data_IF_591425501682
#
_entry.id   IF_591425501682
#
_cell.length_a   1.000
_cell.length_b   1.000
_cell.length_c   1.000
_cell.angle_alpha   90.00
_cell.angle_beta   90.00
_cell.angle_gamma   90.00
#
_symmetry.space_group_name_H-M   'P 1'
#
loop_
_entity.id
_entity.type
_entity.pdbx_description
1 polymer ?
2 branched ?
3 branched ?
4 non-polymer ?
5 non-polymer ?
6 non-polymer ?
7 water ?
#
# COMPACT_ATOMS: atom_id res chain seq x y z
N UNK A 1 0.55 10.99 -23.59
CA UNK A 1 1.40 11.74 -24.55
C UNK A 1 2.72 10.99 -24.67
N UNK A 2 3.66 11.33 -23.79
CA UNK A 2 4.97 10.70 -23.75
C UNK A 2 5.01 9.99 -22.42
N UNK A 3 5.85 8.97 -22.32
CA UNK A 3 5.99 8.24 -21.07
C UNK A 3 6.54 9.20 -19.99
N UNK A 4 6.05 9.05 -18.77
CA UNK A 4 6.53 9.89 -17.71
C UNK A 4 7.90 9.41 -17.25
N UNK A 5 8.75 10.36 -16.89
CA UNK A 5 10.08 10.06 -16.39
C UNK A 5 10.21 10.70 -15.01
N UNK A 6 10.76 9.94 -14.08
CA UNK A 6 10.97 10.41 -12.73
C UNK A 6 12.15 11.35 -12.74
N UNK A 7 11.88 12.60 -13.10
CA UNK A 7 12.91 13.61 -13.18
C UNK A 7 13.03 14.49 -11.95
N UNK A 8 12.01 14.49 -11.10
CA UNK A 8 12.06 15.34 -9.89
C UNK A 8 12.41 14.60 -8.61
N UNK A 9 12.90 15.35 -7.62
CA UNK A 9 13.22 14.79 -6.33
C UNK A 9 12.00 15.12 -5.47
N UNK A 10 11.92 14.60 -4.25
CA UNK A 10 10.78 14.86 -3.36
C UNK A 10 10.75 16.29 -2.82
N UNK A 11 9.55 16.79 -2.58
CA UNK A 11 9.46 18.11 -1.98
C UNK A 11 9.87 17.89 -0.50
N UNK A 12 10.26 18.97 0.19
CA UNK A 12 10.61 18.85 1.60
C UNK A 12 9.31 18.64 2.36
N UNK A 13 9.29 17.63 3.23
CA UNK A 13 8.11 17.31 3.99
C UNK A 13 8.25 17.93 5.36
N UNK A 14 7.54 19.04 5.61
CA UNK A 14 7.58 19.70 6.93
C UNK A 14 6.34 19.36 7.74
N UNK A 15 5.31 18.88 7.05
CA UNK A 15 4.05 18.39 7.66
C UNK A 15 3.21 17.70 6.61
N UNK A 16 2.02 17.27 7.00
CA UNK A 16 1.10 16.58 6.11
C UNK A 16 -0.25 17.27 6.13
N UNK A 17 -0.82 17.53 4.95
CA UNK A 17 -2.15 18.17 4.86
C UNK A 17 -3.18 17.12 4.41
N UNK A 18 -4.46 17.40 4.67
CA UNK A 18 -5.52 16.48 4.27
C UNK A 18 -5.67 16.50 2.73
N UNK A 19 -5.69 15.31 2.13
CA UNK A 19 -5.81 15.15 0.68
C UNK A 19 -7.18 14.61 0.26
N UNK A 20 -7.56 13.46 0.82
CA UNK A 20 -8.85 12.87 0.50
C UNK A 20 -9.36 12.04 1.65
N UNK A 21 -10.67 11.89 1.74
CA UNK A 21 -11.34 11.08 2.78
C UNK A 21 -12.73 10.78 2.21
N UNK A 22 -13.11 9.51 2.17
CA UNK A 22 -14.40 9.18 1.62
C UNK A 22 -15.53 8.84 2.59
N UNK A 23 -15.23 8.68 3.88
CA UNK A 23 -16.25 8.39 4.87
C UNK A 23 -17.17 7.25 4.37
N UNK A 24 -16.59 6.26 3.69
CA UNK A 24 -17.37 5.16 3.12
C UNK A 24 -18.30 4.40 4.06
N UNK A 25 -17.82 4.01 5.23
CA UNK A 25 -18.64 3.26 6.19
C UNK A 25 -19.81 4.09 6.74
N UNK A 26 -19.56 5.38 7.04
CA UNK A 26 -20.62 6.27 7.53
C UNK A 26 -21.73 6.34 6.49
N UNK A 27 -21.35 6.77 5.29
CA UNK A 27 -22.30 6.95 4.19
C UNK A 27 -22.98 5.66 3.81
N UNK A 28 -22.20 4.57 3.80
CA UNK A 28 -22.67 3.25 3.44
C UNK A 28 -23.69 2.64 4.36
N UNK A 29 -23.88 3.26 5.53
CA UNK A 29 -24.88 2.78 6.49
C UNK A 29 -26.29 2.93 5.87
N UNK A 30 -26.42 3.84 4.89
CA UNK A 30 -27.69 4.07 4.26
C UNK A 30 -27.58 4.45 2.78
N UNK A 31 -26.75 3.72 2.06
CA UNK A 31 -26.60 3.92 0.63
C UNK A 31 -25.80 2.74 0.11
N UNK A 32 -25.85 2.57 -1.20
CA UNK A 32 -25.24 1.44 -1.86
C UNK A 32 -23.72 1.44 -2.04
N UNK A 33 -23.01 1.33 -0.92
CA UNK A 33 -21.57 1.33 -0.90
C UNK A 33 -21.07 -0.12 -0.85
N UNK A 34 -20.12 -0.43 -1.71
CA UNK A 34 -19.53 -1.76 -1.77
C UNK A 34 -18.62 -1.99 -0.56
N UNK A 35 -18.60 -3.23 -0.10
CA UNK A 35 -17.71 -3.63 0.98
C UNK A 35 -16.34 -3.78 0.29
N UNK A 36 -15.30 -3.23 0.92
CA UNK A 36 -13.95 -3.32 0.36
C UNK A 36 -12.93 -3.58 1.49
N UNK A 37 -11.66 -3.62 1.07
CA UNK A 37 -10.44 -3.70 1.90
C UNK A 37 -9.26 -3.60 0.92
N UNK A 38 -8.05 -3.44 1.45
CA UNK A 38 -6.83 -3.31 0.63
C UNK A 38 -6.93 -2.13 -0.38
N UNK A 39 -7.31 -0.94 0.09
CA UNK A 39 -7.45 0.22 -0.80
C UNK A 39 -6.11 0.89 -1.08
N UNK A 40 -6.13 1.85 -1.98
CA UNK A 40 -4.95 2.67 -2.31
C UNK A 40 -5.39 3.83 -3.17
N UNK A 41 -4.46 4.67 -3.57
CA UNK A 41 -4.77 5.81 -4.41
C UNK A 41 -3.77 5.81 -5.57
N UNK A 42 -4.21 6.27 -6.73
CA UNK A 42 -3.32 6.27 -7.88
C UNK A 42 -3.80 7.31 -8.87
N UNK A 43 -2.83 8.02 -9.46
CA UNK A 43 -3.11 9.08 -10.41
C UNK A 43 -2.83 8.77 -11.86
N UNK A 44 -3.64 9.39 -12.68
CA UNK A 44 -3.54 9.38 -14.11
C UNK A 44 -3.07 10.83 -14.37
N UNK A 45 -2.72 11.16 -15.61
CA UNK A 45 -2.26 12.53 -15.86
C UNK A 45 -3.33 13.60 -15.68
N UNK A 46 -4.60 13.21 -15.74
CA UNK A 46 -5.67 14.18 -15.61
C UNK A 46 -6.61 13.96 -14.43
N UNK A 47 -6.36 12.95 -13.61
CA UNK A 47 -7.26 12.67 -12.48
C UNK A 47 -6.58 11.72 -11.50
N UNK A 48 -6.90 11.86 -10.20
CA UNK A 48 -6.40 10.95 -9.16
C UNK A 48 -7.65 10.28 -8.62
N UNK A 49 -7.56 8.97 -8.41
CA UNK A 49 -8.70 8.16 -7.95
C UNK A 49 -8.39 7.19 -6.79
N UNK A 50 -9.45 6.79 -6.07
CA UNK A 50 -9.32 5.83 -4.97
C UNK A 50 -9.49 4.45 -5.64
N UNK A 51 -8.78 3.47 -5.12
CA UNK A 51 -8.77 2.09 -5.62
C UNK A 51 -8.95 1.17 -4.41
N UNK A 52 -9.49 -0.02 -4.65
CA UNK A 52 -9.65 -1.05 -3.61
C UNK A 52 -10.18 -2.38 -4.15
N UNK A 53 -10.12 -3.40 -3.32
CA UNK A 53 -10.63 -4.71 -3.68
C UNK A 53 -12.02 -4.86 -3.11
N UNK A 54 -13.01 -4.82 -4.00
CA UNK A 54 -14.39 -4.97 -3.62
C UNK A 54 -14.61 -6.39 -3.14
N UNK A 55 -15.67 -6.60 -2.39
CA UNK A 55 -16.04 -7.95 -1.94
C UNK A 55 -17.29 -8.42 -2.69
N UNK A 56 -17.72 -7.65 -3.70
CA UNK A 56 -18.89 -8.02 -4.49
C UNK A 56 -20.21 -8.05 -3.73
N UNK A 57 -20.43 -7.06 -2.87
CA UNK A 57 -21.66 -6.95 -2.10
C UNK A 57 -21.64 -5.56 -1.46
N UNK A 58 -22.81 -5.04 -1.05
CA UNK A 58 -22.90 -3.75 -0.33
C UNK A 58 -22.70 -4.08 1.17
N UNK A 59 -22.42 -3.07 1.98
CA UNK A 59 -22.21 -3.26 3.43
C UNK A 59 -23.51 -3.69 4.11
N UNK A 60 -24.61 -3.04 3.76
CA UNK A 60 -25.92 -3.39 4.32
C UNK A 60 -26.52 -4.66 3.70
N UNK A 61 -25.99 -5.08 2.55
CA UNK A 61 -26.50 -6.27 1.91
C UNK A 61 -26.21 -7.48 2.76
N UNK A 62 -27.09 -8.46 2.70
CA UNK A 62 -26.92 -9.71 3.46
C UNK A 62 -25.63 -10.46 3.10
N UNK A 63 -25.15 -10.30 1.86
CA UNK A 63 -23.93 -10.97 1.44
C UNK A 63 -22.68 -10.37 2.10
N UNK A 64 -22.86 -9.32 2.93
CA UNK A 64 -21.70 -8.70 3.62
C UNK A 64 -21.23 -9.67 4.71
N UNK A 65 -22.08 -10.62 5.04
CA UNK A 65 -21.75 -11.59 6.04
C UNK A 65 -20.62 -12.46 5.50
N UNK A 66 -19.50 -12.47 6.19
CA UNK A 66 -18.38 -13.30 5.76
C UNK A 66 -17.23 -12.60 5.07
N UNK A 67 -17.36 -11.30 4.84
CA UNK A 67 -16.33 -10.54 4.15
C UNK A 67 -15.01 -10.35 4.89
N UNK A 68 -14.86 -10.99 6.05
CA UNK A 68 -13.56 -10.93 6.73
C UNK A 68 -12.56 -11.75 5.83
N UNK A 69 -13.07 -12.72 5.08
CA UNK A 69 -12.24 -13.55 4.21
C UNK A 69 -11.53 -12.76 3.12
N UNK A 70 -10.30 -13.20 2.85
CA UNK A 70 -9.42 -12.54 1.90
C UNK A 70 -9.56 -12.79 0.41
N UNK A 71 -9.89 -14.00 0.00
CA UNK A 71 -9.89 -14.30 -1.41
C UNK A 71 -11.10 -15.10 -1.78
N UNK A 72 -11.94 -14.55 -2.64
CA UNK A 72 -13.13 -15.26 -3.07
C UNK A 72 -13.25 -14.94 -4.53
N UNK A 73 -14.16 -15.62 -5.22
CA UNK A 73 -14.36 -15.34 -6.65
C UNK A 73 -15.18 -14.05 -6.84
N UNK A 74 -15.61 -13.41 -5.75
CA UNK A 74 -16.44 -12.22 -5.87
C UNK A 74 -15.72 -10.91 -5.72
N UNK A 75 -14.40 -10.95 -5.62
CA UNK A 75 -13.63 -9.73 -5.45
C UNK A 75 -13.14 -9.21 -6.77
N UNK A 76 -12.87 -7.90 -6.81
CA UNK A 76 -12.37 -7.26 -8.04
C UNK A 76 -11.72 -5.94 -7.68
N UNK A 77 -10.72 -5.54 -8.47
CA UNK A 77 -10.09 -4.23 -8.23
C UNK A 77 -11.04 -3.21 -8.84
N UNK A 78 -11.43 -2.22 -8.05
CA UNK A 78 -12.29 -1.16 -8.56
C UNK A 78 -11.65 0.19 -8.25
N UNK A 79 -12.00 1.21 -9.04
CA UNK A 79 -11.51 2.57 -8.78
C UNK A 79 -12.76 3.45 -8.83
N UNK A 80 -12.70 4.60 -8.18
CA UNK A 80 -13.82 5.53 -8.15
C UNK A 80 -13.27 6.93 -7.83
N UNK A 81 -14.06 7.99 -8.10
CA UNK A 81 -13.56 9.37 -7.98
C UNK A 81 -13.03 9.69 -6.60
N UNK A 82 -11.95 10.46 -6.57
CA UNK A 82 -11.29 10.85 -5.33
C UNK A 82 -12.27 11.35 -4.28
N UNK A 83 -12.17 10.76 -3.10
CA UNK A 83 -12.97 11.13 -1.95
C UNK A 83 -14.44 10.78 -1.95
N UNK A 84 -14.92 10.13 -3.02
CA UNK A 84 -16.30 9.63 -3.06
C UNK A 84 -16.21 8.26 -2.39
N UNK A 85 -17.34 7.69 -1.93
CA UNK A 85 -17.26 6.29 -1.49
C UNK A 85 -17.35 5.37 -2.71
N UNK A 86 -16.85 4.14 -2.57
CA UNK A 86 -17.00 3.09 -3.60
C UNK A 86 -18.43 2.55 -3.64
N UNK A 87 -19.24 3.12 -4.52
CA UNK A 87 -20.62 2.67 -4.63
C UNK A 87 -20.85 1.72 -5.80
N UNK A 88 -21.96 1.02 -5.77
CA UNK A 88 -22.30 0.11 -6.84
C UNK A 88 -22.37 0.87 -8.18
N UNK A 89 -22.84 2.11 -8.09
CA UNK A 89 -23.05 2.95 -9.26
C UNK A 89 -21.89 3.80 -9.77
N UNK A 90 -20.86 4.05 -8.97
CA UNK A 90 -19.75 4.87 -9.44
C UNK A 90 -18.42 4.08 -9.45
N UNK A 91 -18.45 2.79 -9.14
CA UNK A 91 -17.20 2.04 -9.13
C UNK A 91 -16.87 1.40 -10.47
N UNK A 92 -15.65 1.60 -10.94
CA UNK A 92 -15.22 1.07 -12.21
C UNK A 92 -14.34 -0.12 -11.97
N UNK A 93 -14.70 -1.28 -12.50
CA UNK A 93 -13.89 -2.48 -12.30
C UNK A 93 -12.67 -2.46 -13.23
N UNK A 94 -11.49 -2.58 -12.64
CA UNK A 94 -10.26 -2.60 -13.40
C UNK A 94 -9.92 -4.03 -13.85
N UNK A 95 -10.16 -5.01 -12.98
CA UNK A 95 -9.90 -6.43 -13.25
C UNK A 95 -10.44 -7.23 -12.07
N UNK A 96 -10.57 -8.53 -12.30
CA UNK A 96 -11.11 -9.47 -11.33
C UNK A 96 -10.01 -10.19 -10.53
N UNK A 97 -10.14 -10.25 -9.21
CA UNK A 97 -9.12 -10.88 -8.39
C UNK A 97 -9.06 -10.43 -6.95
N UNK A 98 -8.13 -11.01 -6.19
CA UNK A 98 -8.01 -10.73 -4.76
C UNK A 98 -6.70 -10.16 -4.25
N UNK A 99 -5.89 -9.65 -5.16
CA UNK A 99 -4.60 -9.02 -4.88
C UNK A 99 -4.30 -8.24 -6.15
N UNK A 100 -3.89 -6.99 -6.02
CA UNK A 100 -3.64 -6.17 -7.20
C UNK A 100 -2.62 -5.04 -7.03
N UNK A 101 -2.35 -4.40 -8.16
CA UNK A 101 -1.49 -3.23 -8.26
C UNK A 101 -1.95 -2.52 -9.55
N UNK A 102 -1.59 -1.25 -9.69
CA UNK A 102 -2.00 -0.46 -10.83
C UNK A 102 -1.16 0.82 -10.88
N UNK A 103 -0.90 1.30 -12.10
CA UNK A 103 -0.14 2.54 -12.27
C UNK A 103 -0.24 3.05 -13.69
N UNK A 104 -0.14 4.38 -13.84
CA UNK A 104 -0.19 5.02 -15.15
C UNK A 104 1.25 5.30 -15.57
N UNK A 105 1.59 4.99 -16.81
CA UNK A 105 2.96 5.22 -17.28
C UNK A 105 3.09 6.53 -18.02
N UNK A 106 2.03 7.32 -18.04
CA UNK A 106 2.09 8.60 -18.73
C UNK A 106 1.24 8.57 -19.98
N UNK A 107 1.17 7.42 -20.63
CA UNK A 107 0.37 7.25 -21.84
C UNK A 107 -0.96 6.60 -21.45
N UNK A 108 -0.87 5.47 -20.75
CA UNK A 108 -2.05 4.75 -20.31
C UNK A 108 -1.75 3.96 -19.02
N UNK A 109 -2.77 3.30 -18.47
CA UNK A 109 -2.61 2.57 -17.22
C UNK A 109 -2.46 1.06 -17.33
N UNK A 110 -1.69 0.51 -16.42
CA UNK A 110 -1.52 -0.92 -16.33
C UNK A 110 -2.16 -1.32 -15.00
N UNK A 111 -3.00 -2.35 -15.02
CA UNK A 111 -3.61 -2.85 -13.79
C UNK A 111 -3.36 -4.36 -13.74
N UNK A 112 -3.08 -4.89 -12.56
CA UNK A 112 -2.78 -6.31 -12.40
C UNK A 112 -3.66 -6.91 -11.31
N UNK A 113 -4.35 -8.02 -11.62
CA UNK A 113 -5.18 -8.71 -10.63
C UNK A 113 -4.81 -10.18 -10.65
N UNK A 114 -4.72 -10.75 -9.48
CA UNK A 114 -4.38 -12.14 -9.31
C UNK A 114 -5.62 -12.81 -8.74
N UNK A 115 -6.00 -13.94 -9.33
CA UNK A 115 -7.13 -14.69 -8.84
C UNK A 115 -6.74 -16.16 -8.87
N UNK A 116 -7.56 -17.01 -8.26
CA UNK A 116 -7.27 -18.42 -8.27
C UNK A 116 -7.46 -19.00 -6.89
N UNK A 117 -7.45 -20.33 -6.77
CA UNK A 117 -7.29 -21.04 -5.51
C UNK A 117 -5.86 -20.86 -5.02
N UNK A 118 -5.59 -21.16 -3.75
CA UNK A 118 -4.25 -21.01 -3.19
C UNK A 118 -3.13 -21.68 -3.96
N UNK A 119 -3.38 -22.89 -4.44
CA UNK A 119 -2.35 -23.62 -5.18
C UNK A 119 -2.36 -23.47 -6.71
N UNK A 120 -3.17 -22.57 -7.26
CA UNK A 120 -3.24 -22.44 -8.72
C UNK A 120 -3.64 -21.03 -9.16
N UNK A 121 -3.13 -20.03 -8.46
CA UNK A 121 -3.44 -18.66 -8.80
C UNK A 121 -2.67 -18.20 -10.05
N UNK A 122 -3.13 -17.10 -10.63
CA UNK A 122 -2.51 -16.52 -11.82
C UNK A 122 -2.76 -15.03 -11.85
N UNK A 123 -1.83 -14.29 -12.41
CA UNK A 123 -1.95 -12.85 -12.52
C UNK A 123 -2.24 -12.48 -13.98
N UNK A 124 -3.15 -11.54 -14.20
CA UNK A 124 -3.37 -11.06 -15.54
C UNK A 124 -3.14 -9.56 -15.55
N UNK A 125 -2.20 -9.18 -16.42
CA UNK A 125 -1.75 -7.81 -16.64
C UNK A 125 -2.55 -7.16 -17.77
N UNK A 126 -3.27 -6.10 -17.40
CA UNK A 126 -4.12 -5.30 -18.27
C UNK A 126 -3.40 -4.01 -18.56
N UNK A 127 -3.53 -3.53 -19.78
CA UNK A 127 -2.90 -2.30 -20.20
C UNK A 127 -3.86 -1.60 -21.19
N UNK A 128 -4.17 -0.33 -20.92
CA UNK A 128 -5.10 0.41 -21.75
C UNK A 128 -6.46 -0.29 -21.75
N UNK A 129 -6.81 -0.82 -20.57
CA UNK A 129 -8.06 -1.54 -20.29
C UNK A 129 -8.35 -2.84 -21.02
N UNK A 130 -7.29 -3.51 -21.46
CA UNK A 130 -7.34 -4.78 -22.17
C UNK A 130 -6.36 -5.76 -21.55
N UNK A 131 -6.71 -7.05 -21.51
CA UNK A 131 -5.75 -8.03 -21.00
C UNK A 131 -4.65 -8.25 -22.04
N UNK A 132 -3.40 -8.17 -21.58
CA UNK A 132 -2.25 -8.34 -22.44
C UNK A 132 -1.35 -9.54 -22.08
N UNK A 133 -1.05 -9.71 -20.80
CA UNK A 133 -0.17 -10.78 -20.34
C UNK A 133 -0.71 -11.55 -19.12
N UNK A 134 -0.36 -12.83 -19.02
CA UNK A 134 -0.76 -13.67 -17.91
C UNK A 134 0.45 -14.42 -17.38
N UNK A 135 0.53 -14.54 -16.05
CA UNK A 135 1.64 -15.21 -15.38
C UNK A 135 1.07 -16.26 -14.42
N UNK A 136 1.47 -17.52 -14.58
CA UNK A 136 0.97 -18.57 -13.71
C UNK A 136 1.77 -18.63 -12.41
N UNK A 137 1.11 -19.07 -11.34
CA UNK A 137 1.77 -19.20 -10.05
C UNK A 137 3.06 -20.03 -10.25
N UNK A 138 4.15 -19.62 -9.59
CA UNK A 138 5.41 -20.36 -9.70
C UNK A 138 5.76 -21.13 -8.45
N UNK A 139 5.07 -20.88 -7.36
CA UNK A 139 5.35 -21.58 -6.14
C UNK A 139 4.11 -22.27 -5.59
N UNK A 140 3.01 -22.11 -6.32
CA UNK A 140 1.74 -22.72 -5.96
C UNK A 140 1.29 -22.46 -4.52
N UNK A 141 1.47 -21.24 -4.07
CA UNK A 141 1.07 -20.88 -2.73
C UNK A 141 0.75 -19.38 -2.62
N UNK A 142 -0.49 -19.04 -2.99
CA UNK A 142 -1.01 -17.67 -2.93
C UNK A 142 -0.14 -16.58 -3.60
N UNK A 143 -0.05 -16.66 -4.93
CA UNK A 143 0.68 -15.65 -5.69
C UNK A 143 0.01 -14.33 -5.25
N UNK A 144 0.81 -13.33 -4.90
CA UNK A 144 0.27 -12.09 -4.38
C UNK A 144 1.17 -10.90 -4.74
N UNK A 145 0.59 -9.71 -4.75
CA UNK A 145 1.38 -8.56 -5.12
C UNK A 145 1.26 -7.39 -4.12
N UNK A 146 1.52 -6.18 -4.61
CA UNK A 146 1.60 -4.97 -3.79
C UNK A 146 0.45 -4.45 -2.93
N UNK A 147 -0.75 -4.41 -3.51
CA UNK A 147 -1.95 -3.89 -2.87
C UNK A 147 -1.88 -2.36 -2.83
N UNK A 148 -1.00 -1.78 -3.65
CA UNK A 148 -0.90 -0.31 -3.80
C UNK A 148 -0.31 -0.03 -5.17
N UNK A 149 -0.26 1.24 -5.60
CA UNK A 149 0.26 1.52 -6.94
C UNK A 149 1.72 1.17 -7.22
N UNK A 150 1.96 0.79 -8.47
CA UNK A 150 3.31 0.53 -8.93
C UNK A 150 3.81 1.90 -9.44
N UNK A 151 5.03 1.98 -9.96
CA UNK A 151 5.54 3.26 -10.46
C UNK A 151 6.22 2.97 -11.80
N UNK A 152 6.12 3.91 -12.73
CA UNK A 152 6.73 3.75 -14.06
C UNK A 152 7.81 4.80 -14.38
N UNK A 153 8.73 4.43 -15.26
CA UNK A 153 9.78 5.36 -15.70
C UNK A 153 10.11 5.01 -17.15
N UNK A 154 9.84 5.95 -18.05
CA UNK A 154 10.04 5.78 -19.48
C UNK A 154 9.37 4.50 -20.02
N UNK A 155 8.15 4.24 -19.54
CA UNK A 155 7.43 3.07 -20.01
C UNK A 155 7.67 1.84 -19.18
N UNK A 156 8.76 1.81 -18.41
CA UNK A 156 9.05 0.62 -17.56
C UNK A 156 8.42 0.77 -16.18
N UNK A 157 7.53 -0.16 -15.85
CA UNK A 157 6.79 -0.21 -14.57
C UNK A 157 7.08 -1.52 -13.82
N UNK A 158 8.04 -1.49 -12.88
CA UNK A 158 8.40 -2.64 -12.06
C UNK A 158 7.29 -3.02 -11.05
N UNK A 159 7.11 -4.32 -10.80
CA UNK A 159 6.11 -4.77 -9.85
C UNK A 159 6.68 -5.91 -9.02
N UNK A 160 6.42 -5.88 -7.72
CA UNK A 160 6.94 -6.93 -6.84
C UNK A 160 5.85 -7.94 -6.52
N UNK A 161 6.14 -9.24 -6.75
CA UNK A 161 5.21 -10.32 -6.48
C UNK A 161 5.90 -11.28 -5.50
N UNK A 162 5.11 -12.02 -4.74
CA UNK A 162 5.61 -13.05 -3.85
C UNK A 162 4.69 -14.27 -4.03
N UNK A 163 5.32 -15.44 -4.07
CA UNK A 163 4.58 -16.70 -4.18
C UNK A 163 5.36 -17.63 -3.23
N UNK A 164 4.62 -18.36 -2.40
CA UNK A 164 5.18 -19.27 -1.41
C UNK A 164 4.70 -18.91 -0.01
N UNK A 165 5.33 -19.51 1.00
CA UNK A 165 4.99 -19.32 2.41
C UNK A 165 4.97 -17.88 2.93
N UNK A 166 4.11 -17.69 3.94
CA UNK A 166 3.94 -16.41 4.63
C UNK A 166 4.71 -16.47 5.95
N UNK A 167 5.19 -17.66 6.27
CA UNK A 167 5.87 -17.88 7.53
C UNK A 167 7.19 -18.64 7.34
N UNK A 168 7.82 -18.45 6.20
CA UNK A 168 9.09 -19.09 5.92
C UNK A 168 9.59 -18.46 4.65
N UNK A 169 10.77 -18.83 4.13
CA UNK A 169 11.24 -18.21 2.90
C UNK A 169 10.29 -18.49 1.73
N UNK A 170 10.12 -17.47 0.88
CA UNK A 170 9.21 -17.52 -0.26
C UNK A 170 9.96 -17.10 -1.53
N UNK A 171 9.28 -17.15 -2.67
CA UNK A 171 9.89 -16.76 -3.94
C UNK A 171 9.34 -15.43 -4.41
N UNK A 172 10.11 -14.37 -4.14
CA UNK A 172 9.74 -13.02 -4.51
C UNK A 172 10.41 -12.70 -5.82
N UNK A 173 9.65 -12.06 -6.71
CA UNK A 173 10.14 -11.68 -8.04
C UNK A 173 9.81 -10.22 -8.35
N UNK A 174 10.68 -9.61 -9.13
CA UNK A 174 10.48 -8.23 -9.55
C UNK A 174 10.30 -8.35 -11.06
N UNK A 175 9.14 -7.97 -11.55
CA UNK A 175 8.85 -8.00 -12.97
C UNK A 175 8.93 -6.59 -13.52
N UNK A 176 9.59 -6.42 -14.66
CA UNK A 176 9.67 -5.11 -15.33
C UNK A 176 8.76 -5.19 -16.54
N UNK A 177 7.65 -4.44 -16.47
CA UNK A 177 6.68 -4.45 -17.56
C UNK A 177 6.77 -3.16 -18.38
N UNK A 178 6.43 -3.28 -19.65
CA UNK A 178 6.37 -2.12 -20.55
C UNK A 178 5.20 -2.45 -21.49
N UNK A 179 4.18 -1.59 -21.47
CA UNK A 179 2.98 -1.79 -22.26
C UNK A 179 2.33 -3.14 -21.97
N UNK A 180 2.32 -3.52 -20.69
CA UNK A 180 1.71 -4.78 -20.28
C UNK A 180 2.52 -6.02 -20.61
N UNK A 181 3.62 -5.86 -21.34
CA UNK A 181 4.44 -7.01 -21.70
C UNK A 181 5.64 -7.16 -20.75
N UNK A 182 6.11 -8.40 -20.55
CA UNK A 182 7.24 -8.62 -19.68
C UNK A 182 8.56 -8.36 -20.41
N UNK A 183 9.35 -7.46 -19.88
CA UNK A 183 10.64 -7.18 -20.48
C UNK A 183 11.68 -8.06 -19.81
N UNK A 184 11.51 -8.30 -18.52
CA UNK A 184 12.46 -9.05 -17.71
C UNK A 184 11.91 -9.26 -16.29
N UNK A 185 12.38 -10.32 -15.61
CA UNK A 185 12.03 -10.53 -14.22
C UNK A 185 13.31 -11.04 -13.54
N UNK A 186 13.47 -10.70 -12.26
CA UNK A 186 14.62 -11.13 -11.45
C UNK A 186 14.03 -11.77 -10.22
N UNK A 187 14.74 -12.75 -9.64
CA UNK A 187 14.53 -13.07 -8.23
C UNK A 187 15.04 -12.00 -7.27
N UNK A 188 14.36 -11.90 -6.13
CA UNK A 188 14.72 -10.98 -5.09
C UNK A 188 16.18 -11.25 -4.75
N UNK A 189 16.91 -10.19 -4.45
CA UNK A 189 18.30 -10.28 -4.07
C UNK A 189 18.43 -9.29 -2.91
N UNK A 190 19.60 -9.27 -2.29
CA UNK A 190 19.80 -8.35 -1.18
C UNK A 190 19.67 -9.08 0.15
N UNK A 191 19.52 -8.32 1.24
CA UNK A 191 19.41 -8.91 2.56
C UNK A 191 18.00 -9.04 3.12
N UNK A 192 16.97 -8.61 2.38
CA UNK A 192 15.60 -8.74 2.86
C UNK A 192 15.31 -10.25 2.90
N UNK A 193 14.79 -10.74 4.01
CA UNK A 193 14.55 -12.18 4.13
C UNK A 193 13.16 -12.67 3.72
N UNK A 194 12.23 -11.74 3.59
CA UNK A 194 10.85 -12.06 3.20
C UNK A 194 10.21 -10.75 2.75
N UNK A 195 9.43 -10.82 1.67
CA UNK A 195 8.78 -9.64 1.10
C UNK A 195 7.32 -9.86 0.79
N UNK A 196 6.48 -8.90 1.18
CA UNK A 196 5.06 -8.92 0.86
C UNK A 196 4.55 -7.49 0.82
N UNK A 197 3.55 -7.24 -0.03
CA UNK A 197 2.88 -5.94 -0.12
C UNK A 197 3.71 -4.66 -0.19
N UNK A 198 4.57 -4.54 -1.19
CA UNK A 198 5.41 -3.35 -1.31
C UNK A 198 4.70 -2.05 -1.64
N UNK A 199 5.07 -0.99 -0.92
CA UNK A 199 4.53 0.34 -1.14
C UNK A 199 5.66 1.12 -1.82
N UNK A 200 5.43 1.58 -3.05
CA UNK A 200 6.48 2.23 -3.81
C UNK A 200 6.23 3.67 -4.24
N UNK A 201 7.32 4.38 -4.50
CA UNK A 201 7.25 5.77 -5.01
C UNK A 201 8.55 5.95 -5.81
N UNK A 202 8.56 6.94 -6.70
CA UNK A 202 9.74 7.16 -7.52
C UNK A 202 10.20 8.60 -7.48
N UNK A 203 11.52 8.80 -7.60
CA UNK A 203 12.09 10.13 -7.62
C UNK A 203 13.46 10.02 -8.22
N UNK A 204 13.83 11.00 -9.05
CA UNK A 204 15.12 11.01 -9.70
C UNK A 204 15.57 9.65 -10.27
N UNK A 205 14.74 9.08 -11.14
CA UNK A 205 15.02 7.80 -11.80
C UNK A 205 15.31 6.59 -10.89
N UNK A 206 14.77 6.60 -9.69
CA UNK A 206 14.92 5.50 -8.76
C UNK A 206 13.55 5.21 -8.11
N UNK A 207 13.25 3.93 -7.91
CA UNK A 207 12.00 3.54 -7.31
C UNK A 207 12.28 2.88 -5.97
N UNK A 208 11.70 3.44 -4.92
CA UNK A 208 11.87 2.90 -3.57
C UNK A 208 10.59 2.20 -3.12
N UNK A 209 10.73 0.97 -2.63
CA UNK A 209 9.61 0.20 -2.12
C UNK A 209 9.83 -0.19 -0.67
N UNK A 210 8.87 0.14 0.19
CA UNK A 210 8.90 -0.23 1.60
C UNK A 210 7.85 -1.32 1.70
N UNK A 211 8.28 -2.53 2.02
CA UNK A 211 7.39 -3.65 2.06
C UNK A 211 7.24 -4.16 3.48
N UNK A 212 6.96 -5.45 3.60
CA UNK A 212 6.74 -6.05 4.90
C UNK A 212 7.30 -7.48 4.91
N UNK A 213 7.97 -7.79 6.01
CA UNK A 213 8.54 -9.10 6.25
C UNK A 213 7.53 -9.75 7.19
N UNK A 214 6.64 -10.52 6.60
CA UNK A 214 5.62 -11.16 7.42
C UNK A 214 6.14 -12.25 8.33
N UNK A 215 7.21 -12.91 7.88
CA UNK A 215 7.82 -14.01 8.60
C UNK A 215 8.51 -13.67 9.94
N UNK A 216 9.47 -12.74 9.93
CA UNK A 216 10.21 -12.42 11.14
C UNK A 216 10.42 -10.97 11.51
N UNK A 217 10.43 -10.08 10.50
CA UNK A 217 10.72 -8.68 10.76
C UNK A 217 9.67 -7.69 11.19
N UNK A 218 10.02 -6.92 12.22
CA UNK A 218 9.17 -5.85 12.76
C UNK A 218 9.70 -4.51 12.21
N UNK A 219 10.89 -4.56 11.62
CA UNK A 219 11.45 -3.42 10.89
C UNK A 219 10.97 -3.75 9.47
N UNK A 220 10.93 -2.78 8.56
CA UNK A 220 10.46 -3.05 7.19
C UNK A 220 11.58 -3.25 6.20
N UNK A 221 11.48 -4.30 5.38
CA UNK A 221 12.31 -4.45 4.18
C UNK A 221 12.08 -3.36 3.12
N UNK A 222 13.18 -2.98 2.47
CA UNK A 222 13.14 -1.95 1.45
C UNK A 222 13.84 -2.46 0.22
N UNK A 223 13.16 -2.30 -0.92
CA UNK A 223 13.68 -2.69 -2.23
C UNK A 223 13.82 -1.39 -3.05
N UNK A 224 15.03 -1.14 -3.53
CA UNK A 224 15.29 0.02 -4.37
C UNK A 224 15.55 -0.53 -5.78
N UNK A 225 14.77 0.00 -6.73
CA UNK A 225 14.84 -0.45 -8.12
C UNK A 225 15.38 0.61 -9.08
N UNK A 226 16.22 0.18 -10.00
CA UNK A 226 16.74 1.07 -11.04
C UNK A 226 15.91 0.63 -12.26
N UNK A 227 14.92 1.43 -12.68
CA UNK A 227 14.08 0.95 -13.78
C UNK A 227 14.74 1.05 -15.17
N UNK A 228 15.93 1.63 -15.27
CA UNK A 228 16.61 1.71 -16.56
C UNK A 228 17.48 0.46 -16.71
N UNK A 229 18.32 0.20 -15.72
CA UNK A 229 19.17 -0.97 -15.69
C UNK A 229 18.29 -2.20 -15.40
N UNK A 230 17.11 -1.95 -14.87
CA UNK A 230 16.20 -3.02 -14.49
C UNK A 230 16.90 -3.98 -13.53
N UNK A 231 17.44 -3.41 -12.45
CA UNK A 231 18.12 -4.15 -11.39
C UNK A 231 17.64 -3.60 -10.05
N UNK A 232 17.97 -4.25 -8.95
CA UNK A 232 17.52 -3.76 -7.63
C UNK A 232 18.41 -4.26 -6.51
N UNK A 233 18.16 -3.77 -5.30
CA UNK A 233 18.87 -4.19 -4.11
C UNK A 233 17.79 -4.29 -3.04
N UNK A 234 18.12 -4.88 -1.92
CA UNK A 234 17.18 -4.98 -0.81
C UNK A 234 17.92 -4.95 0.51
N UNK A 235 17.25 -4.40 1.53
CA UNK A 235 17.77 -4.32 2.90
C UNK A 235 16.56 -4.02 3.77
N UNK A 236 16.82 -3.66 5.02
CA UNK A 236 15.77 -3.27 5.95
C UNK A 236 16.04 -1.83 6.37
N UNK A 237 15.01 -1.17 6.89
CA UNK A 237 15.16 0.18 7.42
C UNK A 237 15.97 -0.05 8.71
N UNK A 238 17.18 0.51 8.78
CA UNK A 238 18.09 0.37 9.94
C UNK A 238 17.51 0.90 11.26
N UNK A 239 16.72 1.96 11.18
CA UNK A 239 16.16 2.61 12.35
C UNK A 239 15.55 1.73 13.45
N UNK A 240 15.83 2.05 14.72
CA UNK A 240 15.15 1.50 15.91
C UNK A 240 13.65 1.84 16.03
N UNK A 241 13.18 2.83 15.27
CA UNK A 241 11.76 3.17 15.28
C UNK A 241 11.05 2.12 14.38
N UNK A 242 10.61 1.04 15.01
CA UNK A 242 9.99 -0.07 14.29
C UNK A 242 8.62 0.28 13.72
N UNK A 243 8.39 -0.11 12.47
CA UNK A 243 7.13 0.27 11.84
C UNK A 243 6.15 -0.80 11.36
N UNK A 244 6.42 -2.07 11.68
CA UNK A 244 5.43 -3.07 11.31
C UNK A 244 4.44 -3.19 12.49
N UNK A 245 3.46 -4.07 12.39
CA UNK A 245 2.47 -4.32 13.45
C UNK A 245 1.86 -5.72 13.26
N UNK A 246 1.72 -6.49 14.35
CA UNK A 246 2.24 -6.23 15.70
C UNK A 246 3.78 -6.11 15.72
N UNK A 247 4.34 -5.61 16.82
CA UNK A 247 5.78 -5.44 16.89
C UNK A 247 6.17 -5.31 18.36
N UNK A 248 7.47 -5.54 18.68
CA UNK A 248 7.98 -5.28 20.03
C UNK A 248 8.15 -3.77 20.25
N UNK A 249 8.47 -3.37 21.48
CA UNK A 249 8.71 -1.96 21.77
C UNK A 249 9.97 -1.54 21.03
N UNK A 250 10.08 -0.24 20.74
CA UNK A 250 11.27 0.28 20.04
C UNK A 250 12.52 0.07 20.88
N UNK A 251 13.58 -0.54 20.30
CA UNK A 251 14.92 -0.59 20.88
C UNK A 251 15.66 0.74 20.69
N UNK A 252 16.95 0.76 21.02
CA UNK A 252 17.74 1.98 20.83
C UNK A 252 18.62 1.80 19.62
N UNK A 253 18.68 0.58 19.12
CA UNK A 253 19.44 0.29 17.90
C UNK A 253 18.65 -0.75 17.09
N UNK A 254 18.46 -0.47 15.80
CA UNK A 254 17.74 -1.37 14.91
C UNK A 254 18.64 -2.33 14.14
N UNK A 255 18.14 -2.87 13.05
CA UNK A 255 18.90 -3.79 12.23
C UNK A 255 18.80 -3.40 10.75
N UNK A 256 19.95 -3.35 10.08
CA UNK A 256 20.04 -2.97 8.67
C UNK A 256 19.91 -4.11 7.66
N UNK A 257 20.33 -5.31 8.03
CA UNK A 257 20.28 -6.44 7.11
C UNK A 257 19.63 -7.74 7.58
N UNK A 258 18.81 -7.67 8.60
CA UNK A 258 18.12 -8.84 9.09
C UNK A 258 16.89 -8.32 9.71
N UNK A 259 15.85 -9.15 9.74
CA UNK A 259 14.59 -8.77 10.40
C UNK A 259 14.81 -8.52 11.88
N UNK A 260 14.16 -7.50 12.41
CA UNK A 260 14.28 -7.23 13.82
C UNK A 260 13.28 -8.16 14.47
N UNK A 261 13.73 -8.99 15.44
CA UNK A 261 12.94 -10.10 15.96
C UNK A 261 11.96 -9.67 17.05
N UNK A 262 11.11 -10.61 17.46
CA UNK A 262 10.17 -10.32 18.51
C UNK A 262 8.76 -10.69 18.14
N UNK A 263 8.47 -10.68 16.84
CA UNK A 263 7.12 -11.01 16.37
C UNK A 263 7.25 -11.78 15.06
N UNK A 264 6.63 -12.96 15.02
CA UNK A 264 6.66 -13.81 13.82
C UNK A 264 5.32 -13.94 13.15
N UNK A 265 5.40 -14.32 11.88
CA UNK A 265 4.24 -14.60 11.05
C UNK A 265 3.05 -13.69 11.18
N UNK A 266 3.25 -12.41 10.93
CA UNK A 266 2.18 -11.44 10.98
C UNK A 266 2.77 -10.09 10.58
N UNK A 267 1.91 -9.13 10.28
CA UNK A 267 2.38 -7.80 9.90
C UNK A 267 1.27 -7.04 9.18
N UNK A 268 1.55 -5.83 8.74
CA UNK A 268 0.57 -5.01 8.04
C UNK A 268 1.30 -4.26 6.93
N UNK A 269 0.62 -4.06 5.80
CA UNK A 269 1.20 -3.34 4.69
C UNK A 269 1.47 -1.95 5.22
N UNK A 270 2.62 -1.39 4.93
CA UNK A 270 2.97 -0.06 5.41
C UNK A 270 3.87 0.65 4.41
N UNK A 271 4.45 1.79 4.77
CA UNK A 271 5.30 2.50 3.83
C UNK A 271 6.20 3.48 4.52
N UNK A 272 7.04 4.16 3.72
CA UNK A 272 7.96 5.20 4.19
C UNK A 272 8.49 6.02 3.01
N UNK A 273 9.07 7.17 3.32
CA UNK A 273 9.70 8.02 2.33
C UNK A 273 11.11 8.16 2.85
N UNK A 274 12.06 7.57 2.14
CA UNK A 274 13.48 7.54 2.55
C UNK A 274 14.25 8.51 1.70
N UNK A 275 14.55 9.66 2.29
CA UNK A 275 15.20 10.72 1.54
C UNK A 275 16.13 11.52 2.47
N UNK A 276 17.16 10.85 2.99
CA UNK A 276 18.13 11.48 3.88
C UNK A 276 17.48 12.13 5.10
N UNK A 277 17.72 13.41 5.30
CA UNK A 277 17.09 14.07 6.44
C UNK A 277 15.57 14.24 6.19
N UNK A 278 15.15 14.24 4.92
CA UNK A 278 13.74 14.38 4.55
C UNK A 278 13.07 12.99 4.58
N UNK A 279 13.30 12.25 5.67
CA UNK A 279 12.76 10.90 5.84
C UNK A 279 11.58 10.87 6.83
N UNK A 280 10.47 10.26 6.38
CA UNK A 280 9.30 10.12 7.24
C UNK A 280 8.75 8.68 7.24
N UNK A 281 8.51 8.15 8.44
CA UNK A 281 8.01 6.81 8.63
C UNK A 281 6.57 6.82 9.10
N UNK A 282 5.75 5.93 8.55
CA UNK A 282 4.38 5.83 9.01
C UNK A 282 4.28 4.54 9.81
N UNK A 283 3.37 4.52 10.78
CA UNK A 283 3.15 3.34 11.57
C UNK A 283 1.92 3.46 12.44
N UNK A 284 1.41 2.29 12.89
CA UNK A 284 0.27 2.25 13.77
C UNK A 284 0.84 2.73 15.11
N UNK A 285 0.00 3.33 15.94
CA UNK A 285 0.47 3.76 17.26
C UNK A 285 0.58 2.50 18.13
N UNK A 286 -0.45 1.68 18.16
CA UNK A 286 -0.42 0.46 18.95
C UNK A 286 0.67 -0.49 18.44
N UNK A 287 1.36 -1.19 19.35
CA UNK A 287 2.39 -2.17 18.96
C UNK A 287 1.70 -3.53 18.86
N UNK A 288 0.46 -3.63 19.34
CA UNK A 288 -0.28 -4.87 19.34
C UNK A 288 -1.33 -5.03 18.24
N UNK A 289 -2.02 -3.96 17.87
CA UNK A 289 -3.04 -4.07 16.86
C UNK A 289 -3.05 -2.89 15.87
N UNK A 290 -3.90 -3.01 14.83
CA UNK A 290 -4.06 -2.01 13.77
C UNK A 290 -4.95 -0.91 14.33
N UNK A 291 -4.30 -0.11 15.16
CA UNK A 291 -4.94 0.92 15.91
C UNK A 291 -4.05 2.15 15.88
N UNK A 292 -4.67 3.29 15.57
CA UNK A 292 -3.95 4.55 15.49
C UNK A 292 -3.00 4.61 14.31
N UNK A 293 -2.53 5.80 14.01
CA UNK A 293 -1.59 6.00 12.90
C UNK A 293 -0.87 7.32 13.07
N UNK A 294 0.46 7.27 12.92
CA UNK A 294 1.27 8.46 13.04
C UNK A 294 2.38 8.47 12.00
N UNK A 295 2.85 9.69 11.69
CA UNK A 295 3.96 9.95 10.78
C UNK A 295 5.10 10.48 11.67
N UNK A 296 6.30 9.88 11.54
CA UNK A 296 7.47 10.29 12.32
C UNK A 296 8.65 10.65 11.39
N UNK A 297 9.24 11.82 11.60
CA UNK A 297 10.39 12.24 10.81
C UNK A 297 11.59 11.61 11.50
N UNK A 298 12.24 10.69 10.80
CA UNK A 298 13.37 10.00 11.35
C UNK A 298 14.49 10.17 10.36
N UNK A 299 15.30 11.23 10.56
CA UNK A 299 16.36 11.57 9.59
C UNK A 299 17.30 10.37 9.37
N UNK A 300 17.51 10.04 8.10
CA UNK A 300 18.37 8.92 7.69
C UNK A 300 17.97 7.54 8.21
N UNK A 301 16.68 7.32 8.45
CA UNK A 301 16.17 6.03 8.96
C UNK A 301 16.72 4.81 8.24
N UNK A 302 16.77 4.88 6.92
CA UNK A 302 17.24 3.76 6.12
C UNK A 302 18.66 3.29 6.44
N UNK A 303 19.56 4.22 6.72
CA UNK A 303 20.96 3.88 6.93
C UNK A 303 21.56 4.05 8.30
N UNK A 304 20.82 4.72 9.20
CA UNK A 304 21.29 5.01 10.55
C UNK A 304 20.58 4.10 11.56
N UNK A 305 21.30 3.10 12.10
CA UNK A 305 20.70 2.16 13.05
C UNK A 305 20.39 2.65 14.46
N UNK A 306 20.52 3.94 14.68
CA UNK A 306 20.21 4.51 15.98
C UNK A 306 19.31 5.72 15.77
N UNK A 307 18.86 5.95 14.53
CA UNK A 307 18.01 7.08 14.21
C UNK A 307 16.67 7.05 14.96
N UNK A 308 16.33 8.20 15.54
CA UNK A 308 15.12 8.37 16.32
C UNK A 308 14.40 9.65 15.84
N UNK A 309 13.13 9.85 16.25
CA UNK A 309 12.29 10.88 15.65
C UNK A 309 12.70 12.30 16.02
N UNK A 310 12.53 13.22 15.07
CA UNK A 310 12.85 14.64 15.31
C UNK A 310 11.60 15.53 15.18
N UNK A 311 10.53 14.95 14.66
CA UNK A 311 9.26 15.65 14.45
C UNK A 311 8.23 14.56 14.21
N UNK A 312 6.96 14.92 14.27
CA UNK A 312 5.94 13.92 14.03
C UNK A 312 4.55 14.48 13.81
N UNK A 313 3.62 13.63 13.34
CA UNK A 313 2.25 14.09 13.17
C UNK A 313 1.30 12.93 13.38
N UNK A 314 0.24 13.13 14.19
CA UNK A 314 -0.72 12.07 14.43
C UNK A 314 -1.77 12.12 13.33
N UNK A 315 -2.02 10.97 12.74
CA UNK A 315 -2.99 10.88 11.66
C UNK A 315 -4.29 10.30 12.20
N UNK A 316 -4.19 9.24 12.99
CA UNK A 316 -5.38 8.59 13.55
C UNK A 316 -5.09 8.30 15.03
N UNK A 317 -6.03 8.61 15.92
CA UNK A 317 -5.84 8.36 17.35
C UNK A 317 -5.76 6.86 17.67
N UNK A 318 -4.98 6.51 18.68
CA UNK A 318 -4.84 5.11 19.07
C UNK A 318 -6.16 4.50 19.50
N UNK A 319 -7.16 5.35 19.69
CA UNK A 319 -8.48 4.86 20.06
C UNK A 319 -9.37 4.69 18.85
N UNK A 320 -8.75 4.68 17.66
CA UNK A 320 -9.47 4.49 16.43
C UNK A 320 -8.77 3.42 15.61
N UNK A 321 -9.54 2.70 14.83
CA UNK A 321 -9.00 1.64 13.98
C UNK A 321 -8.29 2.17 12.72
N UNK A 322 -7.12 1.60 12.43
CA UNK A 322 -6.38 1.94 11.22
C UNK A 322 -6.32 0.68 10.36
N UNK A 323 -5.19 0.41 9.72
CA UNK A 323 -5.07 -0.77 8.87
C UNK A 323 -3.89 -0.53 7.95
N UNK A 324 -4.02 -0.99 6.70
CA UNK A 324 -3.00 -0.85 5.68
C UNK A 324 -2.69 0.62 5.37
N UNK A 325 -1.51 0.88 4.81
CA UNK A 325 -1.15 2.25 4.42
C UNK A 325 -0.16 2.11 3.28
N UNK A 326 -0.11 3.10 2.42
CA UNK A 326 0.79 3.01 1.29
C UNK A 326 1.08 4.33 0.67
N UNK A 327 2.03 4.33 -0.23
CA UNK A 327 2.45 5.53 -0.91
C UNK A 327 1.94 5.65 -2.34
N UNK A 328 1.83 6.89 -2.77
CA UNK A 328 1.44 7.29 -4.13
C UNK A 328 1.81 8.77 -4.21
N UNK A 329 1.98 9.28 -5.42
CA UNK A 329 2.26 10.70 -5.64
C UNK A 329 1.61 11.06 -6.94
N UNK A 330 1.33 12.33 -7.13
CA UNK A 330 0.77 12.76 -8.37
C UNK A 330 1.98 13.19 -9.20
N UNK A 331 2.47 12.30 -10.07
CA UNK A 331 3.63 12.58 -10.91
C UNK A 331 3.35 13.55 -12.03
N UNK A 332 2.10 14.00 -12.14
CA UNK A 332 1.72 14.92 -13.21
C UNK A 332 1.29 16.28 -12.69
N UNK A 333 1.71 16.61 -11.46
CA UNK A 333 1.39 17.89 -10.83
C UNK A 333 2.37 18.97 -11.34
N UNK A 334 2.04 20.23 -11.14
CA UNK A 334 2.96 21.31 -11.55
C UNK A 334 4.08 21.43 -10.51
N UNK A 335 5.06 22.30 -10.75
CA UNK A 335 6.09 22.47 -9.76
C UNK A 335 7.38 21.72 -10.05
N UNK A 336 8.36 21.90 -9.18
CA UNK A 336 9.68 21.33 -9.33
C UNK A 336 9.98 20.06 -8.57
N UNK A 337 9.05 19.57 -7.75
CA UNK A 337 9.32 18.38 -6.96
C UNK A 337 8.06 17.55 -6.84
N UNK A 338 8.25 16.28 -6.50
CA UNK A 338 7.11 15.38 -6.33
C UNK A 338 6.66 15.47 -4.87
N UNK A 339 5.36 15.68 -4.66
CA UNK A 339 4.83 15.81 -3.31
C UNK A 339 4.42 14.45 -2.75
N UNK A 340 5.17 13.98 -1.76
CA UNK A 340 4.88 12.69 -1.12
C UNK A 340 3.45 12.60 -0.61
N UNK A 341 2.75 11.50 -0.90
CA UNK A 341 1.37 11.29 -0.38
C UNK A 341 1.26 9.86 0.13
N UNK A 342 0.22 9.59 0.91
CA UNK A 342 -0.03 8.24 1.42
C UNK A 342 -1.48 8.15 1.82
N UNK A 343 -1.97 6.93 1.98
CA UNK A 343 -3.33 6.72 2.42
C UNK A 343 -3.25 5.74 3.61
N UNK A 344 -4.26 5.77 4.46
CA UNK A 344 -4.38 4.85 5.58
C UNK A 344 -5.78 4.22 5.43
N UNK A 345 -5.81 2.90 5.51
CA UNK A 345 -7.05 2.14 5.40
C UNK A 345 -7.59 2.13 6.80
N UNK A 346 -8.84 2.55 6.97
CA UNK A 346 -9.48 2.58 8.29
C UNK A 346 -10.44 1.40 8.37
N UNK A 347 -9.96 0.25 8.87
CA UNK A 347 -10.75 -0.97 8.94
C UNK A 347 -11.83 -0.97 10.01
N UNK A 348 -13.04 -1.36 9.59
CA UNK A 348 -14.17 -1.43 10.49
C UNK A 348 -14.77 -2.79 10.39
N UNK A 349 -15.33 -3.28 11.47
CA UNK A 349 -15.95 -4.59 11.46
C UNK A 349 -15.01 -5.65 11.99
N UNK A 350 -15.12 -6.85 11.44
CA UNK A 350 -14.29 -7.97 11.88
C UNK A 350 -12.80 -7.88 11.50
N UNK A 351 -11.90 -8.38 12.37
CA UNK A 351 -12.18 -9.14 13.60
C UNK A 351 -12.36 -8.31 14.86
N UNK A 352 -11.93 -7.06 14.84
CA UNK A 352 -11.99 -6.24 16.04
C UNK A 352 -13.38 -5.86 16.51
N UNK A 353 -14.29 -5.63 15.58
CA UNK A 353 -15.65 -5.24 15.94
C UNK A 353 -16.57 -6.34 15.42
N UNK A 354 -16.69 -7.38 16.24
CA UNK A 354 -17.47 -8.54 15.84
C UNK A 354 -18.96 -8.55 16.07
N UNK A 355 -19.53 -7.43 16.50
CA UNK A 355 -20.98 -7.37 16.68
C UNK A 355 -21.64 -7.37 15.31
N UNK A 356 -20.87 -7.01 14.28
CA UNK A 356 -21.34 -7.04 12.89
C UNK A 356 -20.63 -8.23 12.25
N UNK A 357 -21.20 -8.79 11.20
CA UNK A 357 -20.65 -9.95 10.49
C UNK A 357 -19.76 -9.64 9.28
N UNK A 358 -19.57 -8.36 9.01
CA UNK A 358 -18.77 -7.91 7.88
C UNK A 358 -17.46 -7.27 8.29
N UNK A 359 -16.61 -7.03 7.29
CA UNK A 359 -15.33 -6.35 7.45
C UNK A 359 -15.24 -5.45 6.25
N UNK A 360 -14.98 -4.17 6.47
CA UNK A 360 -14.82 -3.24 5.37
C UNK A 360 -13.88 -2.13 5.84
N UNK A 361 -13.90 -0.99 5.16
CA UNK A 361 -13.04 0.09 5.56
C UNK A 361 -13.44 1.37 4.85
N UNK A 362 -12.80 2.46 5.26
CA UNK A 362 -12.92 3.73 4.58
C UNK A 362 -11.45 4.14 4.37
N UNK A 363 -11.23 5.25 3.66
CA UNK A 363 -9.88 5.70 3.36
C UNK A 363 -9.66 7.13 3.81
N UNK A 364 -8.46 7.42 4.32
CA UNK A 364 -8.08 8.77 4.62
C UNK A 364 -6.72 8.91 3.92
N UNK A 365 -6.44 10.06 3.30
CA UNK A 365 -5.14 10.24 2.68
C UNK A 365 -4.61 11.65 2.87
N UNK A 366 -3.29 11.75 2.95
CA UNK A 366 -2.60 13.02 3.15
C UNK A 366 -1.46 13.14 2.13
N UNK A 367 -0.96 14.36 1.96
CA UNK A 367 0.17 14.66 1.09
C UNK A 367 0.99 15.66 1.92
N UNK A 368 2.26 15.84 1.55
CA UNK A 368 3.15 16.72 2.29
C UNK A 368 2.97 18.21 2.03
N UNK A 369 3.37 19.00 3.01
CA UNK A 369 3.35 20.44 2.88
C UNK A 369 4.71 20.91 3.31
N UNK A 370 5.21 21.98 2.69
CA UNK A 370 6.48 22.54 3.10
C UNK A 370 6.21 23.48 4.31
N UNK A 371 4.92 23.71 4.62
CA UNK A 371 4.57 24.51 5.79
C UNK A 371 4.59 23.58 6.97
N UNK A 372 4.51 24.14 8.19
CA UNK A 372 4.46 23.33 9.42
C UNK A 372 3.03 23.48 9.92
N UNK A 373 2.13 22.69 9.34
CA UNK A 373 0.72 22.74 9.62
C UNK A 373 0.24 22.14 10.92
N UNK A 374 -0.85 22.70 11.47
CA UNK A 374 -1.43 22.16 12.67
C UNK A 374 -1.98 20.78 12.34
N UNK A 375 -2.08 19.90 13.32
CA UNK A 375 -2.59 18.56 13.08
C UNK A 375 -3.99 18.31 13.63
N UNK A 376 -4.69 17.37 12.98
CA UNK A 376 -6.01 16.93 13.38
C UNK A 376 -5.94 15.41 13.28
N UNK A 377 -6.88 14.71 13.89
CA UNK A 377 -6.90 13.26 13.78
C UNK A 377 -8.09 13.01 12.84
N UNK A 378 -8.00 11.92 12.07
CA UNK A 378 -9.01 11.60 11.06
C UNK A 378 -9.58 10.19 11.17
N UNK A 379 -10.58 9.98 12.05
CA UNK A 379 -11.09 8.61 12.20
C UNK A 379 -12.10 8.22 11.12
N UNK A 380 -12.42 6.94 11.05
CA UNK A 380 -13.42 6.47 10.09
C UNK A 380 -14.75 7.25 10.29
N UNK A 381 -15.16 7.40 11.55
CA UNK A 381 -16.38 8.15 11.85
C UNK A 381 -17.68 7.40 11.99
N UNK A 382 -17.72 6.11 11.67
CA UNK A 382 -18.97 5.37 11.78
C UNK A 382 -19.23 4.80 13.16
N UNK A 383 -20.51 4.66 13.51
CA UNK A 383 -20.93 4.08 14.80
C UNK A 383 -21.42 2.68 14.50
N UNK A 384 -20.65 1.67 14.91
CA UNK A 384 -21.02 0.27 14.66
C UNK A 384 -22.43 -0.03 15.16
N UNK A 385 -22.79 0.55 16.31
CA UNK A 385 -24.11 0.32 16.90
C UNK A 385 -25.27 0.53 15.93
N UNK A 386 -25.10 1.47 15.00
CA UNK A 386 -26.13 1.77 14.01
C UNK A 386 -26.39 0.61 13.04
N UNK A 387 -25.37 -0.22 12.86
CA UNK A 387 -25.45 -1.36 11.95
C UNK A 387 -26.03 -2.60 12.61
N UNK A 388 -26.35 -2.51 13.90
CA UNK A 388 -26.86 -3.68 14.60
C UNK A 388 -28.36 -3.83 14.48
#
# INVERSE_FOLDING_TARGET
RDFNNLTKGLCTINSWHIYGKDNAVRIGEDSDVLVTREPYVSCDPDECRFYALSQGTTIRGKHSNGTIHDRSQYRALISWPLSSPPTVYNSRVECIGWSSTSCHDGKTRMSICISGPNNNASAVIWYNRRPVTEINTWARNILRTQESECVCHNGVCPVVFTDGSATGPAETRIYYFKEGKILKWEPLAGTAKHIEECSCYGERAEITCTCKDNWQGSNRPVIRIDPVAMTHTSQYICSPVLTDNPRPNDPTVGKCNDPYPGNNNNGVKGFSYLDGVNTWLGRTISIASRSGYEMLKVPNALTDDKSKPTQGQTIVLNTDWSGYSGSFMDYWAEGECYRACFYVELIRGRPKEDKVWWTSNSIVSMCSSTEFLGQWDWPDGAKIEYFL
#
